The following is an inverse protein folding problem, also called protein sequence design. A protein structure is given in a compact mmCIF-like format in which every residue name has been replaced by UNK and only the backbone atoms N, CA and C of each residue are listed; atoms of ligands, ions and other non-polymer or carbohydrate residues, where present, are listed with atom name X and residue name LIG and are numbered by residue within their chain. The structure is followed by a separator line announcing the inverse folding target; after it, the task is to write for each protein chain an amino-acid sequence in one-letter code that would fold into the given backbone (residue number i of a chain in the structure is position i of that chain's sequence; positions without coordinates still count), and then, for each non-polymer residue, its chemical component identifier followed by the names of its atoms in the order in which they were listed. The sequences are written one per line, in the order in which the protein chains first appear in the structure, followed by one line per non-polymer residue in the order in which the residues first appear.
data_IF_798062216633
#
_entry.id   IF_798062216633
#
_cell.length_a   1.000
_cell.length_b   1.000
_cell.length_c   1.000
_cell.angle_alpha   90.00
_cell.angle_beta   90.00
_cell.angle_gamma   90.00
#
_symmetry.space_group_name_H-M   'P 1'
#
loop_
_entity.id
_entity.type
_entity.pdbx_description
1 polymer ?
#
# COMPACT_ATOMS: atom_id res chain seq x y z
N UNK A 1 -2.35 6.24 -13.80
CA UNK A 1 -2.89 4.69 -13.03
C UNK A 1 -4.10 4.13 -14.55
N UNK A 2 -4.87 4.58 -14.71
CA UNK A 2 -6.16 4.33 -15.59
C UNK A 2 -5.83 4.81 -17.32
N UNK A 3 -4.86 4.79 -17.42
CA UNK A 3 -4.23 5.25 -19.11
C UNK A 3 -4.52 7.01 -19.14
N UNK A 4 -4.97 7.52 -17.63
CA UNK A 4 -5.40 9.06 -17.63
C UNK A 4 -4.36 9.79 -17.97
N UNK A 5 -4.17 11.08 -18.55
CA UNK A 5 -3.20 12.10 -18.61
C UNK A 5 -3.57 12.70 -17.48
N UNK A 6 -2.56 13.33 -17.14
CA UNK A 6 -2.45 14.45 -15.97
C UNK A 6 -1.57 13.73 -14.71
N UNK A 7 -0.85 14.65 -14.26
CA UNK A 7 -0.26 14.23 -12.86
C UNK A 7 -1.29 13.68 -11.66
N UNK A 8 -2.12 15.16 -11.46
CA UNK A 8 -3.25 15.28 -10.82
C UNK A 8 -4.15 14.27 -10.73
N UNK A 9 -4.69 13.59 -12.02
CA UNK A 9 -5.88 12.86 -11.52
C UNK A 9 -4.85 10.93 -11.45
N UNK A 10 -3.70 11.15 -11.90
CA UNK A 10 -2.75 9.51 -11.52
C UNK A 10 -2.61 9.91 -10.06
N UNK A 11 -2.36 11.01 -9.28
CA UNK A 11 -1.99 11.29 -8.14
C UNK A 11 -3.52 10.62 -7.09
N UNK A 12 -4.20 11.58 -7.64
CA UNK A 12 -5.45 11.19 -7.07
C UNK A 12 -6.36 9.99 -6.94
N UNK A 13 -6.32 9.26 -7.87
CA UNK A 13 -6.26 7.66 -8.20
C UNK A 13 -5.66 7.12 -7.02
N UNK A 14 -3.83 7.50 -7.36
CA UNK A 14 -3.16 6.62 -6.37
C UNK A 14 -3.28 6.54 -4.99
N UNK A 15 -3.69 7.92 -4.13
CA UNK A 15 -4.02 8.00 -3.03
C UNK A 15 -5.62 7.12 -2.61
N UNK A 16 -6.51 7.50 -3.62
CA UNK A 16 -7.93 6.74 -3.03
C UNK A 16 -7.66 5.24 -3.47
N UNK A 17 -6.88 4.50 -3.85
CA UNK A 17 -6.23 3.47 -3.52
C UNK A 17 -5.80 2.75 -2.35
N UNK A 18 -4.71 3.94 -2.20
CA UNK A 18 -4.21 4.04 -1.01
C UNK A 18 -5.11 4.02 0.47
N UNK A 19 -6.20 4.62 0.28
CA UNK A 19 -7.21 5.16 1.75
C UNK A 19 -8.16 3.79 1.13
N UNK A 20 -8.73 3.26 0.12
CA UNK A 20 -9.16 1.87 0.05
C UNK A 20 -8.17 0.33 0.55
N UNK A 21 -7.35 0.30 0.66
CA UNK A 21 -6.56 -0.85 1.09
C UNK A 21 -6.18 -0.13 2.59
N UNK A 22 -6.40 1.16 3.33
CA UNK A 22 -6.89 1.16 4.85
C UNK A 22 -7.78 0.47 4.99
N UNK A 23 -8.74 0.87 4.38
CA UNK A 23 -9.97 0.40 4.85
C UNK A 23 -9.78 -1.38 5.20
N UNK A 24 -9.02 -1.72 4.07
CA UNK A 24 -9.03 -3.55 4.01
C UNK A 24 -8.43 -3.60 5.41
N UNK A 25 -7.10 -2.91 5.38
CA UNK A 25 -6.97 -2.84 6.66
C UNK A 25 -7.39 -2.96 8.10
N UNK A 26 -8.15 -1.77 8.27
CA UNK A 26 -8.97 -1.60 9.55
C UNK A 26 -9.81 -2.90 9.29
N UNK A 27 -10.40 -3.35 8.44
CA UNK A 27 -11.48 -4.37 8.35
C UNK A 27 -10.62 -5.71 9.06
N UNK A 28 -9.08 -5.91 8.40
CA UNK A 28 -8.62 -7.57 9.13
C UNK A 28 -8.39 -6.96 10.57
N UNK A 29 -7.89 -5.88 10.83
CA UNK A 29 -7.26 -5.65 12.67
C UNK A 29 -8.46 -5.79 13.54
N UNK A 30 -9.67 -5.31 13.03
CA UNK A 30 -11.06 -5.34 14.15
C UNK A 30 -11.56 -6.54 14.00
N UNK A 31 -11.36 -7.78 13.04
CA UNK A 31 -11.82 -9.07 13.47
C UNK A 31 -10.97 -9.84 13.68
N UNK A 32 -9.80 -9.26 14.11
CA UNK A 32 -8.88 -10.35 14.88
C UNK A 32 -8.63 -9.60 16.34
N UNK A 33 -8.53 -10.68 17.38
CA UNK A 33 -8.85 -10.57 18.93
C UNK A 33 -6.84 -10.23 19.29
N UNK A 34 -6.19 -8.83 19.12
CA UNK A 34 -5.02 -8.80 19.02
C UNK A 34 -4.32 -8.36 20.39
N UNK A 35 -3.98 -8.68 21.51
CA UNK A 35 -3.38 -8.10 22.62
C UNK A 35 -1.30 -8.16 22.23
N UNK A 36 -1.59 -6.77 21.44
CA UNK A 36 -0.34 -6.49 20.70
C UNK A 36 0.86 -5.83 21.90
N UNK A 37 2.10 -6.42 22.11
CA UNK A 37 3.16 -5.26 21.98
C UNK A 37 3.62 -4.21 21.05
N UNK A 38 4.20 -3.25 22.10
CA UNK A 38 4.30 -2.03 21.08
C UNK A 38 5.35 -2.67 19.11
N UNK A 39 6.03 -3.50 19.92
CA UNK A 39 6.90 -4.33 18.96
C UNK A 39 6.02 -5.12 17.93
N UNK A 40 5.25 -6.00 18.17
CA UNK A 40 4.19 -6.51 17.54
C UNK A 40 3.15 -5.88 16.43
N UNK A 41 2.99 -4.55 17.12
CA UNK A 41 1.76 -3.40 16.41
C UNK A 41 2.63 -2.77 15.06
N UNK A 42 3.70 -2.82 15.20
CA UNK A 42 4.84 -2.15 13.98
C UNK A 42 5.20 -3.39 13.29
N UNK A 43 5.72 -4.42 13.66
CA UNK A 43 5.44 -5.59 12.93
C UNK A 43 4.04 -6.11 11.77
N UNK A 44 3.01 -5.68 12.80
CA UNK A 44 1.62 -6.13 11.78
C UNK A 44 1.79 -5.09 10.61
N UNK A 45 1.74 -3.76 10.76
CA UNK A 45 1.62 -2.11 9.90
C UNK A 45 2.94 -2.85 9.19
N UNK A 46 4.15 -3.59 9.35
CA UNK A 46 5.12 -3.26 8.44
C UNK A 46 5.03 -5.19 7.38
N UNK A 47 4.71 -5.99 8.03
CA UNK A 47 4.15 -7.12 7.12
C UNK A 47 2.94 -6.72 6.26
N UNK A 48 1.81 -6.11 6.68
CA UNK A 48 0.85 -5.75 5.46
C UNK A 48 1.18 -4.77 4.48
N UNK A 49 2.26 -3.45 4.86
CA UNK A 49 2.84 -2.71 3.81
C UNK A 49 3.81 -3.44 2.88
N UNK A 50 4.63 -4.64 3.41
CA UNK A 50 5.44 -5.18 2.16
C UNK A 50 4.68 -6.54 1.54
N UNK A 51 3.45 -6.84 2.12
CA UNK A 51 2.44 -7.32 1.23
C UNK A 51 1.69 -6.55 0.24
N UNK A 52 1.60 -5.56 0.42
CA UNK A 52 0.74 -4.59 -0.19
C UNK A 52 1.62 -4.21 -1.85
N UNK A 53 3.47 -4.40 -0.67
CA UNK A 53 4.30 -3.56 -2.19
C UNK A 53 4.88 -4.70 -2.86
N UNK A 54 4.93 -6.08 -2.73
CA UNK A 54 5.24 -6.92 -3.06
C UNK A 54 3.85 -7.39 -4.36
N UNK A 55 2.61 -7.38 -3.53
CA UNK A 55 1.52 -7.85 -4.80
C UNK A 55 0.97 -6.95 -5.85
N UNK A 56 1.47 -5.10 -5.32
CA UNK A 56 0.83 -4.47 -5.93
C UNK A 56 2.09 -3.60 -6.86
N UNK A 57 2.85 -3.16 -6.40
CA UNK A 57 4.18 -2.41 -6.67
C UNK A 57 4.96 -3.11 -7.49
N UNK A 58 5.16 -4.28 -7.26
CA UNK A 58 6.01 -5.14 -7.76
C UNK A 58 5.63 -5.79 -9.05
N UNK A 59 4.51 -6.49 -8.43
CA UNK A 59 3.73 -7.45 -9.78
C UNK A 59 3.29 -6.90 -10.29
N UNK A 60 1.55 -6.42 -10.16
CA UNK A 60 0.22 -6.12 -10.58
C UNK A 60 0.76 -4.77 -11.26
N UNK A 61 1.11 -4.05 -10.71
CA UNK A 61 1.61 -2.35 -11.40
C UNK A 61 2.52 -2.55 -12.61
N UNK A 62 2.99 -2.74 -12.33
CA UNK A 62 3.94 -2.55 -13.95
C UNK A 62 3.52 -3.65 -14.91
N UNK A 63 2.72 -4.72 -14.86
CA UNK A 63 1.81 -5.36 -16.15
C UNK A 63 0.69 -4.40 -16.09
N UNK A 64 -0.25 -4.01 -15.42
CA UNK A 64 -1.24 -2.96 -15.59
C UNK A 64 -0.59 -1.45 -16.20
N UNK A 65 -0.18 -0.89 -15.87
CA UNK A 65 0.91 0.23 -16.82
C UNK A 65 1.12 0.27 -18.22
N UNK A 66 1.70 -1.16 -18.47
CA UNK A 66 2.30 -1.71 -19.86
C UNK A 66 0.96 -1.39 -20.48
N UNK A 67 -0.25 -2.56 -19.83
CA UNK A 67 -1.57 -3.24 -20.45
C UNK A 67 -2.42 -1.61 -20.73
N UNK A 68 -2.38 -0.79 -19.79
CA UNK A 68 -3.12 0.41 -20.61
C UNK A 68 -2.80 1.45 -20.98
N UNK A 69 -0.88 1.26 -22.00
CA UNK A 69 -0.34 2.00 -22.51
C UNK A 69 0.25 3.29 -22.40
N UNK A 70 0.45 3.35 -20.81
CA UNK A 70 1.75 4.41 -20.11
C UNK A 70 3.06 3.97 -20.66
N UNK A 71 3.49 5.26 -21.33
CA UNK A 71 4.86 4.94 -22.06
C UNK A 71 6.07 4.67 -21.42
N UNK A 72 5.73 5.30 -19.55
CA UNK A 72 6.46 5.35 -18.81
C UNK A 72 6.53 4.55 -17.77
N UNK A 73 5.44 3.07 -17.93
CA UNK A 73 5.55 1.78 -17.31
C UNK A 73 6.88 1.15 -16.96
N UNK A 74 6.79 0.90 -15.35
CA UNK A 74 7.94 0.30 -14.97
C UNK A 74 8.29 -1.07 -15.57
N UNK A 75 9.78 -1.99 -15.58
CA UNK A 75 10.07 -2.93 -15.92
C UNK A 75 9.53 -3.96 -14.60
N UNK A 76 8.51 -5.31 -15.36
CA UNK A 76 8.24 -6.04 -14.47
C UNK A 76 9.64 -7.10 -14.02
N UNK A 77 9.50 -7.64 -13.01
CA UNK A 77 9.21 -7.13 -11.60
C UNK A 77 9.77 -5.88 -11.50
N UNK A 78 9.04 -4.67 -10.30
CA UNK A 78 9.81 -3.50 -10.24
C UNK A 78 9.77 -3.75 -8.69
N UNK A 79 11.04 -4.10 -9.11
CA UNK A 79 11.76 -4.33 -7.16
C UNK A 79 12.46 -3.10 -6.79
N UNK A 80 12.08 -1.40 -7.14
CA UNK A 80 12.40 -0.22 -6.46
C UNK A 80 12.66 -0.45 -5.03
N UNK A 81 13.84 0.30 -4.41
CA UNK A 81 13.59 -0.04 -2.66
C UNK A 81 13.37 1.48 -2.30
N UNK A 82 13.83 2.13 -2.93
CA UNK A 82 12.76 3.90 -2.68
C UNK A 82 11.03 3.35 -2.32
N UNK A 83 10.62 2.75 -3.13
CA UNK A 83 9.50 2.14 -3.67
C UNK A 83 9.02 1.75 -2.06
N UNK A 84 9.79 0.51 -2.07
CA UNK A 84 9.32 -0.22 -0.84
C UNK A 84 9.52 0.29 0.69
N UNK A 85 10.60 1.67 0.61
CA UNK A 85 10.22 2.55 2.15
C UNK A 85 9.39 2.87 2.00
N UNK A 86 8.28 3.77 1.11
CA UNK A 86 7.14 4.34 1.18
C UNK A 86 6.18 3.28 1.83
N UNK A 87 5.91 2.41 1.08
CA UNK A 87 4.98 0.72 1.44
C UNK A 87 5.41 0.55 2.80
N UNK A 88 6.67 0.38 3.21
CA UNK A 88 6.63 0.24 4.82
C UNK A 88 6.16 1.07 5.90
N UNK A 89 6.61 2.75 5.38
CA UNK A 89 6.37 4.01 6.36
C UNK A 89 4.59 3.78 5.76
N UNK A 90 4.32 3.53 4.88
CA UNK A 90 2.29 3.31 4.99
C UNK A 90 1.97 2.48 5.85
N UNK A 91 2.36 1.14 5.87
CA UNK A 91 2.18 -0.40 6.18
C UNK A 91 1.80 0.44 7.98
N UNK A 92 3.23 0.62 8.23
CA UNK A 92 3.56 1.01 9.80
C UNK A 92 2.77 2.43 10.43
N UNK A 93 2.32 3.63 9.50
CA UNK A 93 1.26 4.63 9.62
C UNK A 93 -0.24 4.23 10.06
N UNK A 94 -0.80 3.22 9.11
CA UNK A 94 -2.25 2.43 9.24
C UNK A 94 -1.70 1.58 10.44
N UNK A 95 -1.23 0.92 11.04
CA UNK A 95 -1.26 0.30 11.91
C UNK A 95 -0.96 1.42 13.36
N UNK A 96 -0.26 2.60 13.31
CA UNK A 96 -0.27 3.79 14.40
C UNK A 96 -1.95 4.22 14.42
N UNK A 97 -2.26 4.49 13.24
CA UNK A 97 -3.50 4.99 12.78
C UNK A 97 -4.88 3.82 14.11
N UNK A 98 -4.71 2.64 13.18
CA UNK A 98 -5.86 1.82 14.12
C UNK A 98 -5.62 1.62 15.53
N UNK A 99 -4.19 2.22 16.33
CA UNK A 99 -4.21 1.91 17.70
C UNK A 99 -4.89 3.05 18.52
N UNK A 100 -4.97 4.30 17.58
CA UNK A 100 -5.50 5.52 18.18
C UNK A 100 -7.04 5.53 17.91
N UNK A 101 -7.42 4.54 17.19
CA UNK A 101 -9.03 4.25 17.11
C UNK A 101 -9.35 3.24 17.71
N UNK A 102 -8.44 2.46 18.32
CA UNK A 102 -9.22 1.58 19.62
C UNK A 102 -9.08 2.24 20.87
N UNK A 103 -8.50 3.34 21.28
CA UNK A 103 -8.55 4.20 22.37
C UNK A 103 -9.63 4.75 23.30
#
# INVERSE_FOLDING_TARGET
MYGLEGGLVGWTTHVAHGAVLGVVFAAIVSTTNRDLTPRSTVAAGLAYGLAVWVALAVLVMPVWLSTVGVEMAPAFPNGDATNLMRHAVYGVGLEVVSVLLER
#
